data_IF_230658940561
#
_entry.id   IF_230658940561
#
_cell.length_a   1.000
_cell.length_b   1.000
_cell.length_c   1.000
_cell.angle_alpha   90.00
_cell.angle_beta   90.00
_cell.angle_gamma   90.00
#
_symmetry.space_group_name_H-M   'P 1'
#
loop_
_entity.id
_entity.type
_entity.pdbx_description
1 polymer ?
#
# COMPACT_ATOMS: atom_id res chain seq x y z
N UNK A 1 75.42 -45.85 32.97
CA UNK A 1 75.33 -45.78 31.80
C UNK A 1 74.78 -47.32 31.44
N UNK A 2 73.74 -47.18 30.77
CA UNK A 2 73.07 -48.34 29.73
C UNK A 2 72.42 -49.79 30.45
N UNK A 3 71.29 -50.21 30.40
CA UNK A 3 70.21 -49.80 28.97
C UNK A 3 68.95 -50.48 29.14
N UNK A 4 67.51 -50.11 29.46
CA UNK A 4 66.74 -50.31 27.92
C UNK A 4 65.97 -51.67 28.38
N UNK A 5 64.68 -50.63 28.07
CA UNK A 5 63.42 -51.89 27.38
C UNK A 5 63.17 -52.67 28.50
N UNK A 6 61.49 -53.14 28.72
CA UNK A 6 60.06 -52.92 28.31
C UNK A 6 59.35 -53.23 29.06
N UNK A 7 57.82 -52.80 28.70
CA UNK A 7 56.57 -54.21 28.79
C UNK A 7 56.07 -54.73 29.53
N UNK A 8 54.43 -53.79 30.20
CA UNK A 8 53.67 -54.26 29.91
C UNK A 8 52.93 -54.95 31.62
N UNK A 9 51.64 -54.52 31.73
CA UNK A 9 50.46 -55.02 32.68
C UNK A 9 50.42 -56.70 33.39
N UNK A 10 49.87 -56.21 34.42
CA UNK A 10 49.28 -57.49 35.12
C UNK A 10 47.95 -57.04 36.29
N UNK A 11 46.29 -56.97 36.02
CA UNK A 11 45.46 -56.26 36.88
C UNK A 11 45.26 -57.66 38.05
N UNK A 12 44.52 -57.31 38.80
CA UNK A 12 44.03 -57.90 39.95
C UNK A 12 44.73 -58.34 41.21
N UNK A 13 44.65 -58.05 42.20
CA UNK A 13 43.24 -58.05 43.44
C UNK A 13 43.42 -57.53 44.80
N UNK A 14 42.21 -56.67 44.63
CA UNK A 14 42.03 -57.17 46.52
C UNK A 14 42.30 -55.78 47.55
N UNK A 15 42.59 -54.96 47.65
CA UNK A 15 42.25 -54.63 49.15
C UNK A 15 40.64 -54.20 49.83
N UNK A 16 40.44 -54.57 51.00
CA UNK A 16 39.04 -54.53 51.75
C UNK A 16 38.70 -53.07 51.95
N UNK A 17 37.28 -52.59 52.11
CA UNK A 17 36.39 -52.10 52.46
C UNK A 17 36.64 -51.17 53.24
N UNK A 18 36.51 -49.59 52.45
CA UNK A 18 35.46 -48.80 54.09
C UNK A 18 34.30 -48.69 53.04
N UNK A 19 32.86 -48.39 54.30
CA UNK A 19 31.77 -47.92 53.51
C UNK A 19 31.80 -46.63 53.16
N UNK A 20 31.74 -46.32 51.97
CA UNK A 20 31.11 -45.29 51.43
C UNK A 20 29.87 -44.81 51.00
N UNK A 21 28.65 -44.65 52.19
CA UNK A 21 27.26 -44.06 52.39
C UNK A 21 27.98 -42.51 52.45
N UNK A 22 27.48 -41.80 51.63
CA UNK A 22 27.27 -40.08 51.39
C UNK A 22 27.69 -38.90 50.76
N UNK A 23 28.50 -39.78 49.58
CA UNK A 23 28.90 -38.82 48.46
C UNK A 23 28.25 -39.52 47.46
N UNK A 24 27.52 -39.64 46.96
CA UNK A 24 26.46 -39.70 45.35
C UNK A 24 25.40 -38.07 45.48
N UNK A 25 26.42 -36.81 45.67
CA UNK A 25 25.63 -35.68 45.00
C UNK A 25 24.27 -35.99 43.89
N UNK A 26 23.02 -36.23 44.36
CA UNK A 26 21.98 -37.08 43.41
C UNK A 26 22.10 -35.98 42.08
N UNK A 27 22.55 -36.31 41.06
CA UNK A 27 22.84 -35.79 39.56
C UNK A 27 21.74 -35.39 39.26
N UNK A 28 20.69 -35.84 39.14
CA UNK A 28 19.29 -35.11 38.90
C UNK A 28 19.08 -34.04 39.55
N UNK A 29 19.15 -33.98 41.18
CA UNK A 29 19.24 -32.32 41.49
C UNK A 29 20.36 -31.55 41.29
N UNK A 30 21.24 -31.96 41.11
CA UNK A 30 22.64 -30.86 40.12
C UNK A 30 21.98 -30.02 39.30
N UNK A 31 21.50 -31.11 38.41
CA UNK A 31 21.41 -30.31 37.03
C UNK A 31 19.93 -29.27 37.05
N UNK A 32 19.33 -29.79 38.27
CA UNK A 32 17.74 -29.22 38.47
C UNK A 32 18.28 -27.34 38.95
N UNK A 33 19.60 -27.42 39.47
CA UNK A 33 19.77 -26.61 40.43
C UNK A 33 20.67 -25.91 39.57
N UNK A 34 21.53 -26.39 38.36
CA UNK A 34 22.20 -25.43 37.77
C UNK A 34 21.09 -24.86 36.27
N UNK A 35 19.98 -25.51 36.04
CA UNK A 35 18.79 -24.87 35.36
C UNK A 35 18.33 -23.65 36.11
N UNK A 36 17.95 -23.95 37.43
CA UNK A 36 17.66 -22.56 37.93
C UNK A 36 18.19 -21.69 38.43
N UNK A 37 19.61 -21.67 38.54
CA UNK A 37 20.68 -21.05 38.35
C UNK A 37 20.69 -20.13 37.29
N UNK A 38 20.59 -20.76 36.21
CA UNK A 38 20.90 -20.01 34.76
C UNK A 38 19.28 -19.48 34.11
N UNK A 39 18.76 -20.03 34.82
CA UNK A 39 16.96 -19.19 34.67
C UNK A 39 16.37 -19.67 33.42
N UNK A 40 16.71 -19.76 32.25
CA UNK A 40 16.20 -19.64 30.95
C UNK A 40 16.00 -21.42 30.25
N UNK A 41 15.24 -20.93 29.28
CA UNK A 41 14.52 -21.46 28.50
C UNK A 41 15.86 -23.31 27.64
N UNK A 42 16.43 -22.96 27.23
CA UNK A 42 17.74 -23.75 26.88
C UNK A 42 18.09 -24.48 28.13
N UNK A 43 18.45 -23.72 29.23
CA UNK A 43 18.81 -24.70 30.58
C UNK A 43 18.14 -25.82 31.38
N UNK A 44 16.84 -25.08 31.36
CA UNK A 44 15.77 -26.23 31.74
C UNK A 44 15.17 -27.25 30.42
N UNK A 45 15.48 -26.92 29.04
CA UNK A 45 15.59 -28.04 27.97
C UNK A 45 16.67 -29.03 28.25
N UNK A 46 17.51 -28.80 28.82
CA UNK A 46 19.22 -29.44 28.50
C UNK A 46 18.69 -30.08 29.54
N UNK A 47 18.31 -29.90 30.92
CA UNK A 47 17.71 -30.15 32.05
C UNK A 47 16.96 -31.83 31.66
N UNK A 48 15.12 -31.42 31.25
CA UNK A 48 14.38 -31.99 30.67
C UNK A 48 15.01 -33.35 30.16
N UNK A 49 15.92 -33.40 28.79
CA UNK A 49 16.75 -34.06 28.18
C UNK A 49 17.43 -35.08 28.37
N UNK A 50 18.15 -34.39 29.57
CA UNK A 50 19.13 -35.20 30.30
C UNK A 50 18.30 -36.08 31.16
N UNK A 51 17.18 -36.19 31.86
CA UNK A 51 16.62 -36.39 32.91
C UNK A 51 14.98 -36.54 32.55
N UNK A 52 14.85 -36.94 31.62
CA UNK A 52 13.19 -37.31 31.21
C UNK A 52 12.02 -38.21 32.32
N UNK A 53 12.77 -38.73 33.33
CA UNK A 53 11.96 -39.00 34.42
C UNK A 53 12.43 -38.79 35.48
N UNK A 54 12.97 -37.49 35.45
CA UNK A 54 13.95 -36.56 36.92
C UNK A 54 13.00 -36.20 37.75
N UNK A 55 12.73 -35.68 38.98
CA UNK A 55 12.22 -35.62 39.77
C UNK A 55 11.15 -34.17 39.65
N UNK A 56 12.19 -33.62 39.18
CA UNK A 56 11.94 -31.88 39.13
C UNK A 56 11.59 -31.87 37.77
N UNK A 57 11.60 -32.39 36.46
CA UNK A 57 10.99 -32.84 35.15
C UNK A 57 9.58 -31.39 35.53
N UNK A 58 8.66 -32.32 35.98
CA UNK A 58 7.33 -31.25 35.66
C UNK A 58 7.58 -29.49 36.25
N UNK A 59 8.56 -28.93 37.62
CA UNK A 59 8.82 -27.91 37.73
C UNK A 59 9.55 -27.18 36.58
N UNK A 60 10.56 -28.06 35.72
CA UNK A 60 11.36 -27.51 34.98
C UNK A 60 10.92 -27.26 33.78
N UNK A 61 9.18 -27.48 33.49
CA UNK A 61 8.49 -27.62 32.55
C UNK A 61 7.71 -26.65 32.54
N UNK A 62 7.21 -26.58 33.49
CA UNK A 62 6.57 -24.87 34.27
C UNK A 62 7.45 -23.75 34.00
N UNK A 63 8.47 -23.92 34.67
CA UNK A 63 9.40 -23.04 34.23
C UNK A 63 9.74 -22.52 32.57
N UNK A 64 9.69 -23.32 31.93
CA UNK A 64 9.50 -23.35 30.32
C UNK A 64 8.63 -22.76 29.93
N UNK A 65 7.52 -23.37 30.13
CA UNK A 65 6.32 -22.56 29.63
C UNK A 65 5.83 -21.10 30.02
N UNK A 66 6.15 -20.90 31.51
CA UNK A 66 5.84 -19.61 32.02
C UNK A 66 7.15 -18.64 31.77
N UNK A 67 8.18 -19.33 30.93
CA UNK A 67 9.46 -18.70 30.24
C UNK A 67 9.21 -17.87 28.99
N UNK A 68 8.45 -19.22 28.18
CA UNK A 68 8.14 -18.93 26.82
C UNK A 68 6.75 -18.01 26.95
N UNK A 69 5.89 -17.39 27.54
CA UNK A 69 4.80 -16.79 28.11
C UNK A 69 5.12 -15.86 28.31
N UNK A 70 5.91 -15.37 29.28
CA UNK A 70 6.42 -14.07 29.97
C UNK A 70 6.92 -13.51 29.15
N UNK A 71 7.66 -13.86 28.32
CA UNK A 71 8.85 -13.30 27.12
C UNK A 71 7.74 -13.04 25.83
N UNK A 72 7.07 -12.01 25.84
CA UNK A 72 6.26 -11.29 24.77
C UNK A 72 7.58 -11.40 23.47
N UNK A 73 8.46 -11.60 23.34
CA UNK A 73 9.39 -11.63 22.28
C UNK A 73 9.79 -12.72 22.10
N UNK A 74 9.46 -13.92 21.91
CA UNK A 74 9.96 -15.29 21.75
C UNK A 74 8.55 -16.01 21.58
N UNK A 75 7.55 -15.72 20.62
CA UNK A 75 6.45 -16.33 20.30
C UNK A 75 7.21 -17.36 19.43
N UNK A 76 8.09 -17.64 18.45
CA UNK A 76 8.45 -18.17 17.99
C UNK A 76 9.17 -19.60 18.43
N UNK A 77 9.64 -19.72 19.58
CA UNK A 77 9.92 -20.73 20.84
C UNK A 77 8.82 -21.65 20.97
N UNK A 78 7.80 -20.63 21.72
CA UNK A 78 6.89 -21.85 21.90
C UNK A 78 5.91 -22.29 20.48
N UNK A 79 5.84 -22.29 19.03
CA UNK A 79 5.73 -22.80 18.27
C UNK A 79 6.69 -23.93 18.15
N UNK A 80 7.66 -23.58 17.90
CA UNK A 80 9.18 -24.41 17.87
C UNK A 80 8.84 -25.95 18.61
N UNK A 81 8.25 -25.39 20.10
CA UNK A 81 8.67 -26.28 21.11
C UNK A 81 7.11 -27.24 21.16
N UNK A 82 5.99 -27.14 20.40
CA UNK A 82 4.36 -27.23 20.37
C UNK A 82 4.61 -28.35 19.41
N UNK A 83 5.22 -28.06 18.03
CA UNK A 83 5.60 -28.25 16.92
C UNK A 83 6.34 -29.83 16.99
N UNK A 84 7.51 -29.18 17.86
CA UNK A 84 8.27 -30.11 18.08
C UNK A 84 8.69 -31.24 19.38
N UNK A 85 7.86 -31.19 20.25
CA UNK A 85 7.66 -31.70 21.34
C UNK A 85 6.78 -33.08 21.44
N UNK A 86 7.69 -34.12 21.26
CA UNK A 86 7.05 -35.16 21.47
C UNK A 86 6.22 -36.04 22.26
N UNK A 87 6.51 -35.29 23.17
CA UNK A 87 5.53 -35.61 24.67
C UNK A 87 4.42 -35.27 24.93
N UNK A 88 3.15 -36.00 24.90
CA UNK A 88 1.97 -35.68 24.44
C UNK A 88 1.12 -35.07 26.17
N UNK A 89 1.79 -35.01 27.18
CA UNK A 89 1.41 -34.84 28.44
C UNK A 89 2.04 -33.62 28.69
N UNK A 90 3.29 -33.44 27.95
CA UNK A 90 4.08 -31.66 27.70
C UNK A 90 3.11 -31.00 27.33
N UNK A 91 2.84 -31.36 25.88
CA UNK A 91 1.91 -30.04 25.08
C UNK A 91 1.08 -29.78 25.64
N UNK A 92 0.12 -31.13 26.51
CA UNK A 92 -1.22 -30.69 27.25
C UNK A 92 -1.07 -29.50 28.25
N UNK A 93 0.05 -29.61 28.90
CA UNK A 93 0.12 -28.28 30.01
C UNK A 93 0.76 -27.61 29.23
N UNK A 94 1.49 -27.19 28.61
CA UNK A 94 1.50 -25.60 28.10
C UNK A 94 0.66 -25.70 27.39
N UNK A 95 -0.65 -25.76 26.87
CA UNK A 95 -1.97 -25.54 26.41
C UNK A 95 -2.58 -25.13 27.15
N UNK A 96 -2.72 -25.75 28.70
CA UNK A 96 -3.10 -25.66 29.44
C UNK A 96 -2.79 -23.95 30.43
N UNK A 97 -1.67 -23.63 29.88
CA UNK A 97 -0.96 -22.49 30.58
C UNK A 97 -1.38 -21.28 29.59
N UNK A 98 -1.63 -21.78 28.41
CA UNK A 98 -2.40 -20.83 27.55
C UNK A 98 -3.78 -20.35 27.54
N UNK A 99 -4.95 -21.19 28.32
CA UNK A 99 -6.11 -21.07 29.19
C UNK A 99 -5.64 -19.83 29.78
N UNK A 100 -5.00 -20.36 30.91
CA UNK A 100 -4.33 -19.11 32.34
C UNK A 100 -3.66 -17.90 31.56
N UNK A 101 -3.21 -17.73 30.56
CA UNK A 101 -3.00 -16.85 29.90
C UNK A 101 -3.95 -15.86 29.28
N UNK A 102 -4.64 -16.51 28.24
CA UNK A 102 -5.97 -15.78 28.35
C UNK A 102 -6.52 -15.28 29.09
N UNK A 103 -6.78 -16.02 30.30
CA UNK A 103 -7.60 -15.57 31.53
C UNK A 103 -7.31 -14.54 32.06
N UNK A 104 -5.92 -14.27 31.96
CA UNK A 104 -4.81 -13.05 33.09
C UNK A 104 -5.04 -11.83 31.84
N UNK A 105 -4.85 -12.08 30.36
CA UNK A 105 -5.24 -10.80 29.55
C UNK A 105 -6.70 -10.48 29.73
N UNK A 106 -7.71 -11.25 29.67
CA UNK A 106 -9.05 -10.87 29.62
C UNK A 106 -9.26 -9.76 31.22
N UNK A 107 -8.30 -10.66 32.13
CA UNK A 107 -8.63 -10.35 33.56
C UNK A 107 -7.82 -8.78 33.73
N UNK A 108 -7.26 -8.64 32.60
CA UNK A 108 -6.16 -7.26 33.38
C UNK A 108 -6.47 -6.25 31.72
N UNK A 109 -7.36 -6.42 31.21
CA UNK A 109 -7.83 -5.70 29.42
C UNK A 109 -6.94 -5.41 28.67
N UNK A 110 -5.94 -6.78 28.45
CA UNK A 110 -5.19 -6.75 27.74
C UNK A 110 -5.50 -7.72 26.78
N UNK A 111 -5.10 -7.30 25.80
CA UNK A 111 -4.77 -8.37 24.31
C UNK A 111 -4.28 -9.32 24.42
N UNK A 112 -4.33 -10.88 24.06
CA UNK A 112 -3.69 -11.82 23.74
C UNK A 112 -2.38 -11.50 22.57
N UNK A 113 -1.57 -11.95 22.46
CA UNK A 113 -0.44 -11.90 21.23
C UNK A 113 -1.29 -12.42 20.54
N UNK A 114 -0.96 -12.32 18.99
CA UNK A 114 -1.43 -12.82 17.85
C UNK A 114 -0.94 -14.06 17.39
N UNK A 115 0.24 -14.12 17.81
CA UNK A 115 1.25 -15.37 17.59
C UNK A 115 1.25 -16.59 19.05
N UNK A 116 0.39 -15.85 19.68
CA UNK A 116 -0.25 -16.66 20.78
C UNK A 116 -1.57 -17.38 20.66
N UNK A 117 -2.32 -16.11 19.79
CA UNK A 117 -4.05 -16.60 19.20
C UNK A 117 -3.39 -17.64 18.15
N UNK A 118 -2.57 -17.63 17.54
CA UNK A 118 -2.30 -18.50 16.42
C UNK A 118 -1.68 -20.07 17.31
N UNK A 119 -1.12 -20.10 17.98
CA UNK A 119 -0.35 -21.42 18.49
C UNK A 119 -1.63 -22.08 19.26
N UNK A 120 -2.60 -21.23 20.03
CA UNK A 120 -3.80 -21.93 20.82
C UNK A 120 -4.54 -22.51 19.78
N UNK A 121 -4.80 -21.83 18.44
CA UNK A 121 -6.25 -22.04 17.34
C UNK A 121 -5.44 -23.46 16.69
N UNK A 122 -3.96 -23.78 16.69
CA UNK A 122 -3.49 -24.84 15.62
C UNK A 122 -3.12 -25.97 16.77
N UNK A 123 -2.43 -25.70 18.11
CA UNK A 123 -2.70 -27.28 18.56
C UNK A 123 -3.52 -27.70 19.87
N UNK A 124 -4.52 -26.02 19.94
CA UNK A 124 -5.82 -26.66 21.07
C UNK A 124 -7.10 -26.62 20.49
N UNK A 125 -7.63 -27.46 19.50
CA UNK A 125 -8.83 -27.08 19.22
C UNK A 125 -9.63 -27.53 20.22
N UNK A 126 -10.06 -28.35 21.18
CA UNK A 126 -10.52 -28.91 22.28
C UNK A 126 -10.45 -27.46 23.58
N UNK A 127 -9.89 -26.61 23.40
CA UNK A 127 -9.35 -25.63 24.54
C UNK A 127 -10.78 -24.38 24.97
N UNK A 128 -10.84 -24.42 26.31
CA UNK A 128 -12.07 -23.32 26.36
C UNK A 128 -12.14 -22.70 25.71
N UNK A 129 -11.07 -21.63 25.26
CA UNK A 129 -11.26 -20.35 24.64
C UNK A 129 -11.21 -20.68 22.74
N UNK A 130 -11.07 -22.01 22.60
CA UNK A 130 -10.95 -22.27 21.46
C UNK A 130 -11.37 -21.60 20.17
N UNK A 131 -13.20 -21.29 20.34
CA UNK A 131 -13.87 -20.78 19.37
C UNK A 131 -13.78 -19.30 19.42
N UNK A 132 -13.72 -18.44 20.83
CA UNK A 132 -13.29 -17.69 20.66
C UNK A 132 -11.93 -16.78 19.96
N UNK A 133 -10.78 -17.34 20.57
CA UNK A 133 -9.23 -17.33 19.88
C UNK A 133 -9.52 -17.49 18.82
N UNK A 134 -10.22 -18.48 17.99
CA UNK A 134 -10.29 -18.70 16.69
C UNK A 134 -11.01 -17.77 16.20
N UNK A 135 -11.97 -17.03 16.10
CA UNK A 135 -12.86 -15.86 15.73
C UNK A 135 -11.78 -14.71 16.10
N UNK A 136 -11.50 -14.12 16.97
CA UNK A 136 -10.22 -13.35 17.04
C UNK A 136 -9.52 -13.43 16.24
N UNK A 137 -8.61 -14.53 15.72
CA UNK A 137 -7.87 -14.54 14.81
C UNK A 137 -8.20 -14.38 13.98
N UNK A 138 -9.54 -15.23 12.89
CA UNK A 138 -10.30 -14.28 11.78
C UNK A 138 -10.46 -13.02 11.54
N UNK A 139 -11.01 -12.27 12.62
CA UNK A 139 -10.91 -10.85 12.71
C UNK A 139 -9.91 -10.05 12.49
N UNK A 140 -8.71 -10.40 13.21
CA UNK A 140 -7.06 -9.62 13.56
C UNK A 140 -6.69 -10.48 11.74
N UNK A 141 -7.14 -11.23 11.29
CA UNK A 141 -6.45 -11.78 9.75
C UNK A 141 -7.31 -10.69 8.70
N UNK A 142 -8.34 -10.69 8.41
CA UNK A 142 -9.68 -9.54 8.24
C UNK A 142 -9.31 -8.23 8.52
N UNK A 143 -8.22 -7.69 9.76
CA UNK A 143 -8.24 -6.11 9.32
C UNK A 143 -6.88 -5.99 9.11
N UNK A 144 -5.89 -7.05 9.20
CA UNK A 144 -4.51 -6.77 7.75
C UNK A 144 -4.67 -6.86 6.60
N UNK A 145 -5.73 -7.43 6.58
CA UNK A 145 -6.11 -7.53 4.92
C UNK A 145 -6.65 -6.46 4.30
N UNK A 146 -7.47 -5.84 5.27
CA UNK A 146 -7.84 -4.68 4.99
C UNK A 146 -7.07 -3.54 4.77
N UNK A 147 -6.20 -3.03 6.01
CA UNK A 147 -5.00 -2.27 6.04
C UNK A 147 -4.60 -2.59 4.93
N UNK A 148 -3.52 -3.83 4.47
CA UNK A 148 -2.88 -3.81 3.15
C UNK A 148 -3.77 -3.18 1.97
N UNK A 149 -4.98 -3.45 1.91
CA UNK A 149 -5.86 -3.31 0.89
C UNK A 149 -6.24 -1.96 0.56
N UNK A 150 -6.11 -1.19 1.75
CA UNK A 150 -6.23 0.29 1.91
C UNK A 150 -5.04 0.96 1.08
N UNK A 151 -4.09 0.24 2.18
CA UNK A 151 -2.80 0.79 1.61
C UNK A 151 -1.87 0.66 0.24
N UNK A 152 -2.55 -0.10 -0.44
CA UNK A 152 -2.24 -0.48 -1.70
C UNK A 152 -3.21 0.49 -2.93
N UNK A 153 -4.35 0.41 -1.79
CA UNK A 153 -5.27 1.64 -2.81
C UNK A 153 -5.91 1.23 -4.41
N UNK A 154 -5.79 -0.04 -4.81
CA UNK A 154 -5.79 -0.32 -6.38
C UNK A 154 -7.27 -1.44 -5.89
N UNK A 155 -7.77 -1.40 -7.33
CA UNK A 155 -8.62 -2.17 -7.68
C UNK A 155 -9.03 -3.14 -7.31
N UNK A 156 -7.10 -4.02 -7.59
CA UNK A 156 -6.93 -5.35 -7.43
C UNK A 156 -6.65 -5.80 -5.94
N UNK A 157 -6.45 -5.07 -4.84
CA UNK A 157 -5.79 -5.02 -3.95
C UNK A 157 -7.37 -5.24 -3.35
N UNK A 158 -8.39 -4.48 -3.84
CA UNK A 158 -9.50 -4.41 -3.16
C UNK A 158 -10.46 -5.53 -3.44
N UNK A 159 -10.29 -6.22 -5.18
CA UNK A 159 -10.87 -7.52 -5.44
C UNK A 159 -10.07 -8.51 -4.25
N UNK A 160 -9.31 -9.02 -4.29
CA UNK A 160 -8.61 -9.77 -3.60
C UNK A 160 -9.08 -9.49 -1.98
N UNK A 161 -9.24 -8.95 -1.55
CA UNK A 161 -9.55 -8.59 0.30
C UNK A 161 -11.37 -9.23 0.06
N UNK A 162 -12.09 -9.17 -1.22
CA UNK A 162 -12.96 -9.71 -1.20
C UNK A 162 -13.38 -11.14 -1.40
N UNK A 163 -12.63 -11.48 -2.48
CA UNK A 163 -12.23 -13.07 -2.43
C UNK A 163 -11.71 -13.78 -1.34
N UNK A 164 -10.82 -12.93 -0.34
CA UNK A 164 -10.13 -13.89 0.36
C UNK A 164 -11.40 -14.06 1.55
N UNK A 165 -12.01 -12.73 2.07
CA UNK A 165 -12.37 -12.22 2.99
C UNK A 165 -14.01 -11.83 2.66
N UNK A 166 -14.96 -13.09 2.07
CA UNK A 166 -16.18 -12.24 1.57
C UNK A 166 -16.79 -11.96 2.50
N UNK A 167 -17.29 -12.82 3.40
CA UNK A 167 -18.06 -12.47 5.04
C UNK A 167 -16.92 -11.17 5.71
N UNK A 168 -15.76 -10.76 5.68
CA UNK A 168 -14.82 -10.15 6.86
C UNK A 168 -15.87 -8.77 6.87
N UNK A 169 -15.26 -7.81 7.75
CA UNK A 169 -15.66 -7.37 8.81
C UNK A 169 -16.01 -5.63 8.07
N UNK A 170 -14.45 -5.99 7.01
CA UNK A 170 -14.71 -4.17 6.29
C UNK A 170 -15.13 -4.76 5.09
N UNK A 171 -15.92 -5.65 4.64
CA UNK A 171 -16.60 -5.84 3.32
C UNK A 171 -17.54 -4.60 2.93
N UNK A 172 -18.10 -3.93 3.66
CA UNK A 172 -19.05 -2.85 3.05
C UNK A 172 -17.87 -1.44 2.55
N UNK A 173 -16.79 -1.36 3.71
CA UNK A 173 -16.07 -0.20 3.32
C UNK A 173 -14.96 -0.65 2.27
N UNK A 174 -14.64 -1.71 1.63
CA UNK A 174 -14.25 -1.89 0.65
C UNK A 174 -14.70 -1.86 -0.53
N UNK A 175 -16.31 -2.35 -0.74
CA UNK A 175 -17.42 -1.97 -1.57
C UNK A 175 -17.71 -0.30 -1.97
N UNK A 176 -17.83 -0.14 -0.76
CA UNK A 176 -17.46 1.71 -0.90
C UNK A 176 -16.48 2.04 -1.37
N UNK A 177 -15.05 1.37 -1.27
CA UNK A 177 -13.47 2.18 -1.80
C UNK A 177 -13.62 1.35 -3.06
N UNK A 178 -14.04 0.84 -3.47
CA UNK A 178 -14.21 0.00 -4.95
C UNK A 178 -15.39 1.06 -5.50
N UNK A 179 -16.21 1.98 -5.12
CA UNK A 179 -17.48 2.40 -6.00
C UNK A 179 -16.66 3.92 -6.44
N UNK A 180 -15.80 4.36 -5.25
CA UNK A 180 -15.32 5.62 -5.52
C UNK A 180 -14.13 5.36 -6.54
N UNK A 181 -13.06 4.23 -6.30
CA UNK A 181 -12.27 4.06 -7.27
C UNK A 181 -13.12 4.13 -8.68
N UNK A 182 -13.95 3.65 -8.65
CA UNK A 182 -15.11 3.12 -10.23
C UNK A 182 -15.22 4.80 -10.79
N UNK A 183 -15.59 5.96 -9.62
CA UNK A 183 -16.15 6.84 -9.93
C UNK A 183 -14.83 7.73 -10.46
N UNK A 184 -13.92 8.08 -9.99
CA UNK A 184 -12.42 8.41 -9.76
C UNK A 184 -11.94 8.14 -11.51
N UNK A 185 -11.97 6.62 -11.46
CA UNK A 185 -11.33 6.28 -12.85
C UNK A 185 -11.79 5.99 -13.93
N UNK A 186 -13.45 6.43 -13.81
CA UNK A 186 -14.51 6.66 -14.96
C UNK A 186 -13.99 6.80 -16.07
N UNK A 187 -12.98 7.97 -16.36
CA UNK A 187 -12.90 8.63 -17.45
C UNK A 187 -11.68 8.68 -18.21
N UNK A 188 -10.79 7.64 -17.01
CA UNK A 188 -9.41 7.32 -17.44
C UNK A 188 -8.99 7.29 -18.53
N UNK A 189 -8.17 7.64 -19.67
CA UNK A 189 -7.71 7.71 -20.89
C UNK A 189 -8.93 8.63 -21.96
N UNK A 190 -10.05 9.26 -21.30
CA UNK A 190 -11.20 9.50 -22.07
C UNK A 190 -10.63 10.58 -22.48
N UNK A 191 -10.67 11.15 -24.08
CA UNK A 191 -10.71 12.17 -25.11
C UNK A 191 -11.84 12.64 -26.14
N UNK A 192 -11.42 13.84 -26.04
CA UNK A 192 -12.33 14.04 -27.82
C UNK A 192 -11.71 14.03 -28.91
N UNK A 193 -12.30 14.27 -30.01
CA UNK A 193 -11.85 14.44 -31.58
C UNK A 193 -11.50 15.43 -31.45
N UNK A 194 -9.88 15.69 -32.27
CA UNK A 194 -9.55 17.59 -32.08
C UNK A 194 -10.91 18.11 -32.91
N UNK A 195 -10.64 19.12 -32.57
CA UNK A 195 -11.65 20.57 -33.52
C UNK A 195 -13.18 20.35 -32.39
N UNK A 196 -13.29 19.08 -31.38
CA UNK A 196 -14.42 19.08 -30.73
C UNK A 196 -15.17 20.45 -30.09
N UNK A 197 -15.85 20.82 -30.11
CA UNK A 197 -16.72 21.77 -29.54
C UNK A 197 -17.21 22.05 -28.20
N UNK A 198 -16.87 21.49 -27.42
CA UNK A 198 -17.03 20.93 -25.63
C UNK A 198 -18.24 22.03 -24.79
N UNK A 199 -17.51 23.24 -25.04
CA UNK A 199 -18.51 24.12 -24.37
C UNK A 199 -19.38 25.11 -25.24
N UNK A 200 -19.99 24.43 -26.51
CA UNK A 200 -20.85 25.31 -27.53
C UNK A 200 -22.40 25.54 -26.71
N UNK A 201 -22.85 24.40 -25.88
CA UNK A 201 -23.71 25.34 -24.81
C UNK A 201 -23.69 26.61 -24.68
N UNK A 202 -22.49 27.09 -24.32
CA UNK A 202 -22.35 28.26 -23.23
C UNK A 202 -22.04 29.38 -24.20
N UNK A 203 -21.21 28.87 -24.97
CA UNK A 203 -20.19 30.05 -25.79
C UNK A 203 -20.45 29.52 -27.27
N UNK A 204 -21.36 28.65 -27.52
CA UNK A 204 -21.72 28.94 -29.06
C UNK A 204 -20.88 27.95 -30.03
N UNK A 205 -21.66 27.45 -31.16
CA UNK A 205 -20.22 27.28 -32.39
C UNK A 205 -19.83 27.69 -32.75
N UNK A 206 -18.44 27.67 -33.58
CA UNK A 206 -17.11 28.78 -33.77
C UNK A 206 -17.94 29.28 -35.46
N UNK A 207 -18.02 29.99 -35.63
CA UNK A 207 -18.18 30.71 -37.08
C UNK A 207 -17.17 30.04 -37.88
N UNK A 208 -17.63 30.11 -39.09
CA UNK A 208 -16.66 29.50 -40.41
C UNK A 208 -16.71 30.73 -41.42
N UNK A 209 -15.22 31.29 -41.48
CA UNK A 209 -14.98 32.55 -42.08
C UNK A 209 -13.81 31.98 -43.06
N UNK A 210 -13.77 32.80 -44.11
CA UNK A 210 -12.84 32.60 -44.91
C UNK A 210 -12.04 33.90 -44.33
N UNK A 211 -11.03 34.41 -43.70
CA UNK A 211 -10.52 35.29 -43.27
C UNK A 211 -9.57 34.65 -42.52
N UNK A 212 -9.27 35.28 -40.98
CA UNK A 212 -8.42 34.99 -40.57
C UNK A 212 -8.28 33.86 -39.79
N UNK A 213 -7.09 33.60 -38.88
CA UNK A 213 -7.47 31.68 -38.22
C UNK A 213 -6.56 31.91 -37.78
N UNK A 214 -6.86 30.95 -36.25
CA UNK A 214 -5.48 30.79 -35.41
C UNK A 214 -5.65 29.10 -35.33
N UNK A 215 -4.49 28.90 -35.48
CA UNK A 215 -4.03 27.46 -35.64
C UNK A 215 -3.34 27.01 -34.36
N UNK A 216 -3.72 25.94 -33.62
CA UNK A 216 -3.05 25.05 -32.28
C UNK A 216 -2.71 23.83 -32.65
N UNK A 217 -2.05 23.88 -32.35
CA UNK A 217 -1.12 22.20 -32.54
C UNK A 217 -1.00 22.02 -31.38
N UNK A 218 -1.31 20.66 -30.53
CA UNK A 218 -0.91 19.87 -29.07
C UNK A 218 0.10 19.37 -29.14
N UNK A 219 1.07 19.30 -29.85
CA UNK A 219 2.30 18.71 -30.14
C UNK A 219 2.90 18.03 -28.77
N UNK A 220 2.90 18.67 -27.34
CA UNK A 220 3.13 18.05 -26.25
C UNK A 220 2.40 16.21 -26.37
N UNK A 221 2.33 16.24 -24.61
CA UNK A 221 1.95 14.93 -24.25
C UNK A 221 0.71 15.22 -23.51
N UNK A 222 0.04 15.80 -23.65
CA UNK A 222 -1.31 16.66 -23.41
C UNK A 222 -2.44 16.83 -24.04
N UNK A 223 -3.43 16.89 -23.77
CA UNK A 223 -4.88 16.92 -24.59
C UNK A 223 -4.84 18.71 -24.21
N UNK A 224 -5.69 19.54 -25.08
CA UNK A 224 -5.81 21.24 -25.00
C UNK A 224 -7.15 21.56 -25.10
N UNK A 225 -8.12 22.14 -24.06
CA UNK A 225 -8.81 23.06 -24.93
C UNK A 225 -8.26 24.54 -25.09
N UNK A 226 -8.27 24.79 -26.02
CA UNK A 226 -8.09 26.20 -26.69
C UNK A 226 -9.67 27.07 -26.79
N UNK A 227 -9.31 28.46 -25.65
CA UNK A 227 -10.79 29.26 -25.94
C UNK A 227 -9.81 30.53 -26.24
N UNK A 228 -10.40 31.34 -27.58
CA UNK A 228 -9.85 32.46 -28.16
C UNK A 228 -11.39 33.78 -27.16
N UNK A 229 -10.90 34.70 -27.07
CA UNK A 229 -11.72 35.47 -26.02
C UNK A 229 -11.15 37.23 -27.46
N UNK A 230 -12.24 37.67 -27.29
CA UNK A 230 -11.99 38.82 -28.29
C UNK A 230 -11.52 39.72 -27.01
N UNK A 231 -10.21 40.47 -27.69
CA UNK A 231 -9.44 42.01 -27.23
C UNK A 231 -8.82 41.25 -26.02
N UNK A 232 -9.24 40.07 -25.20
CA UNK A 232 -8.42 40.43 -23.43
C UNK A 232 -9.72 39.27 -22.81
N UNK A 233 -9.11 38.49 -21.89
CA UNK A 233 -9.90 37.55 -20.51
C UNK A 233 -11.20 37.99 -20.36
N UNK A 234 -11.72 39.65 -20.46
CA UNK A 234 -13.30 39.39 -20.38
C UNK A 234 -13.74 39.76 -21.29
N UNK A 235 -13.06 39.71 -22.67
CA UNK A 235 -13.81 39.27 -23.99
C UNK A 235 -14.58 38.47 -24.09
N UNK A 236 -15.67 38.56 -24.66
CA UNK A 236 -16.61 37.20 -25.91
C UNK A 236 -15.43 36.55 -26.22
N UNK A 237 -15.97 35.15 -25.81
CA UNK A 237 -15.67 34.06 -26.66
C UNK A 237 -15.87 34.26 -27.93
N UNK A 238 -14.96 34.18 -29.35
CA UNK A 238 -14.71 34.40 -30.51
C UNK A 238 -14.97 32.63 -31.14
N UNK A 239 -14.38 32.02 -30.46
CA UNK A 239 -13.94 30.78 -30.68
C UNK A 239 -13.24 29.33 -29.42
N UNK A 240 -13.46 28.35 -29.62
CA UNK A 240 -12.95 27.40 -28.68
C UNK A 240 -12.43 25.98 -29.64
N UNK A 241 -11.72 24.98 -29.43
CA UNK A 241 -11.72 23.85 -29.74
C UNK A 241 -11.02 22.86 -28.47
N UNK A 242 -11.49 21.62 -28.59
CA UNK A 242 -10.64 20.56 -27.75
C UNK A 242 -9.67 20.28 -28.82
N UNK A 243 -8.17 19.70 -28.50
CA UNK A 243 -7.74 19.29 -29.82
C UNK A 243 -6.76 18.06 -28.57
N UNK A 244 -6.33 16.80 -29.20
CA UNK A 244 -6.19 15.84 -28.63
C UNK A 244 -4.50 16.01 -29.15
N UNK A 245 -3.91 15.87 -27.90
CA UNK A 245 -1.71 15.36 -28.40
C UNK A 245 -2.15 14.55 -29.56
N UNK A 246 -1.15 15.20 -30.05
CA UNK A 246 -0.47 15.16 -31.56
C UNK A 246 -1.20 15.81 -32.34
N UNK A 247 -2.49 16.11 -32.44
CA UNK A 247 -3.50 16.68 -33.33
C UNK A 247 -3.09 18.76 -33.25
N UNK A 248 -4.08 18.70 -34.15
CA UNK A 248 -4.26 20.22 -34.42
C UNK A 248 -5.21 20.51 -35.17
N UNK A 249 -5.69 22.09 -35.05
CA UNK A 249 -7.15 22.38 -35.36
C UNK A 249 -6.99 24.10 -35.33
N UNK A 250 -7.56 24.55 -36.37
CA UNK A 250 -7.61 25.80 -36.64
C UNK A 250 -8.95 26.65 -36.82
N UNK A 251 -9.56 27.88 -36.03
CA UNK A 251 -10.24 28.23 -35.71
C UNK A 251 -10.28 29.51 -36.47
N UNK A 252 -11.12 29.63 -37.26
CA UNK A 252 -11.44 30.40 -38.16
C UNK A 252 -12.03 31.93 -37.32
N UNK A 253 -11.95 33.43 -37.63
CA UNK A 253 -12.09 34.35 -37.34
C UNK A 253 -12.22 35.79 -38.51
N UNK A 254 -13.32 36.69 -37.79
CA UNK A 254 -12.63 37.73 -38.54
C UNK A 254 -12.10 38.44 -37.77
N UNK A 255 -11.19 39.48 -38.70
CA UNK A 255 -9.77 40.81 -38.30
C UNK A 255 -10.67 41.01 -37.14
N UNK A 256 -9.71 41.20 -36.23
CA UNK A 256 -9.58 41.99 -34.99
C UNK A 256 -8.45 41.90 -33.63
N UNK A 257 -8.91 41.85 -32.22
CA UNK A 257 -8.01 41.68 -31.49
C UNK A 257 -8.31 40.43 -30.75
N UNK A 258 -7.58 39.83 -30.69
CA UNK A 258 -7.77 38.26 -29.68
C UNK A 258 -7.14 37.76 -28.58
N UNK A 259 -7.06 37.05 -27.69
CA UNK A 259 -6.22 36.79 -26.88
C UNK A 259 -7.04 35.54 -26.72
N UNK A 260 -5.86 34.55 -27.07
CA UNK A 260 -5.73 32.50 -26.75
C UNK A 260 -5.48 32.14 -25.39
N UNK A 261 -6.57 31.63 -24.37
CA UNK A 261 -6.21 30.90 -23.85
C UNK A 261 -5.95 29.38 -23.64
N UNK A 262 -5.13 28.50 -23.06
CA UNK A 262 -5.37 27.37 -23.32
C UNK A 262 -5.55 26.46 -21.77
N UNK A 263 -6.22 25.09 -21.77
CA UNK A 263 -6.59 24.96 -20.48
C UNK A 263 -6.09 23.00 -21.13
N UNK A 264 -5.01 22.49 -20.09
CA UNK A 264 -4.19 21.15 -20.60
C UNK A 264 -4.91 20.51 -19.79
N UNK A 265 -4.82 19.26 -19.73
CA UNK A 265 -4.50 17.67 -18.79
C UNK A 265 -5.02 16.41 -19.64
N UNK A 266 -5.09 15.69 -18.84
CA UNK A 266 -5.84 14.40 -19.52
C UNK A 266 -6.94 13.90 -18.83
N UNK A 267 -7.57 13.06 -19.32
CA UNK A 267 -8.80 11.79 -18.95
C UNK A 267 -10.28 12.87 -18.91
N UNK A 268 -10.50 12.93 -20.25
CA UNK A 268 -11.51 14.21 -20.05
C UNK A 268 -12.76 13.57 -19.58
N UNK A 269 -13.38 14.52 -18.54
CA UNK A 269 -14.80 13.88 -17.87
C UNK A 269 -15.73 14.86 -18.70
N UNK A 270 -16.87 14.39 -19.31
CA UNK A 270 -17.54 15.59 -19.80
C UNK A 270 -18.71 15.77 -19.02
N UNK A 271 -18.55 15.59 -17.88
CA UNK A 271 -19.80 15.50 -16.61
C UNK A 271 -19.12 16.64 -15.51
N UNK A 272 -17.76 17.07 -15.65
CA UNK A 272 -17.18 18.02 -14.84
C UNK A 272 -17.42 19.73 -14.60
N UNK A 273 -18.05 19.96 -13.41
CA UNK A 273 -18.87 21.29 -13.59
C UNK A 273 -17.53 22.11 -13.53
N UNK A 274 -17.64 22.94 -14.35
CA UNK A 274 -16.86 24.27 -14.39
C UNK A 274 -17.03 25.62 -13.93
N UNK A 275 -16.30 26.87 -14.36
CA UNK A 275 -17.38 27.73 -13.61
C UNK A 275 -18.14 28.31 -14.70
N UNK A 276 -18.90 29.53 -14.43
CA UNK A 276 -20.04 29.75 -15.72
C UNK A 276 -20.51 28.76 -15.97
N UNK A 277 -21.16 27.95 -15.33
CA UNK A 277 -22.32 26.33 -15.78
C UNK A 277 -21.88 25.90 -17.33
N UNK A 278 -20.34 26.20 -17.53
CA UNK A 278 -19.74 24.99 -18.06
C UNK A 278 -19.34 23.80 -17.43
N UNK A 279 -19.62 22.30 -18.76
CA UNK A 279 -19.15 21.40 -18.33
C UNK A 279 -18.74 20.88 -19.02
N UNK A 280 -17.43 19.77 -18.75
CA UNK A 280 -16.44 19.26 -19.53
C UNK A 280 -15.68 19.52 -18.76
N UNK A 281 -13.97 18.97 -18.38
CA UNK A 281 -13.05 18.82 -18.22
C UNK A 281 -11.91 18.23 -18.04
N UNK A 282 -10.73 18.09 -17.48
CA UNK A 282 -9.41 17.12 -18.13
C UNK A 282 -9.35 16.73 -16.66
N UNK A 283 -9.59 15.45 -15.49
CA UNK A 283 -9.46 15.24 -14.58
C UNK A 283 -8.04 14.97 -14.02
N UNK A 284 -7.36 14.96 -14.69
CA UNK A 284 -5.54 14.93 -14.25
C UNK A 284 -4.36 15.56 -14.84
N UNK A 285 -3.45 16.13 -14.16
CA UNK A 285 -2.72 17.39 -14.57
C UNK A 285 -3.11 18.86 -15.51
N UNK A 286 -4.15 19.49 -14.76
CA UNK A 286 -4.54 20.70 -15.00
C UNK A 286 -3.95 21.54 -14.92
N UNK A 287 -3.44 22.09 -16.10
CA UNK A 287 -2.75 23.57 -16.34
C UNK A 287 -3.59 24.53 -17.38
N UNK A 288 -3.21 25.96 -16.67
CA UNK A 288 -3.52 26.89 -17.94
C UNK A 288 -3.31 27.53 -18.46
N UNK A 289 -2.93 28.26 -19.53
CA UNK A 289 -1.84 29.23 -20.35
C UNK A 289 -2.63 30.35 -20.58
N UNK A 290 -1.95 30.93 -21.08
CA UNK A 290 -2.18 32.57 -22.41
C UNK A 290 -1.22 33.16 -23.03
N UNK A 291 -1.73 33.34 -23.73
CA UNK A 291 -0.69 34.26 -24.83
C UNK A 291 -1.25 36.24 -24.19
N UNK A 292 -0.22 37.05 -25.10
CA UNK A 292 -0.89 38.35 -25.31
C UNK A 292 -2.17 38.80 -25.99
N UNK A 293 -2.42 39.62 -26.25
CA UNK A 293 -3.32 40.15 -27.25
C UNK A 293 -3.11 40.29 -28.51
N UNK A 294 -3.51 39.92 -29.40
CA UNK A 294 -2.82 40.31 -30.91
C UNK A 294 -3.73 40.47 -31.81
N UNK A 295 -3.44 41.69 -32.45
CA UNK A 295 -4.48 41.86 -33.72
C UNK A 295 -4.32 40.99 -35.16
N UNK A 296 -5.44 40.80 -35.39
CA UNK A 296 -5.58 39.54 -36.86
C UNK A 296 -5.67 40.79 -38.37
N UNK A 297 -5.31 40.91 -38.82
CA UNK A 297 -5.82 41.70 -40.14
C UNK A 297 -6.22 41.31 -41.29
N UNK A 298 -6.39 42.14 -42.42
CA UNK A 298 -6.60 42.28 -43.27
C UNK A 298 -5.35 43.26 -44.11
N UNK A 299 -5.01 42.69 -45.20
CA UNK A 299 -4.11 43.40 -46.34
C UNK A 299 -4.56 43.32 -47.85
N UNK A 300 -5.09 44.19 -48.03
CA UNK A 300 -5.57 44.49 -49.52
C UNK A 300 -4.56 44.98 -50.22
N UNK A 301 -4.20 44.22 -51.50
CA UNK A 301 -2.85 44.29 -52.26
C UNK A 301 -3.83 44.67 -53.82
N UNK A 302 -4.91 44.85 -53.76
CA UNK A 302 -5.46 45.37 -55.01
C UNK A 302 -6.03 44.16 -55.88
N UNK A 303 -5.43 43.22 -56.00
CA UNK A 303 -5.54 42.10 -56.80
C UNK A 303 -5.75 40.82 -56.24
N UNK A 304 -5.43 40.79 -54.48
CA UNK A 304 -5.86 39.73 -53.86
C UNK A 304 -5.72 40.76 -52.49
N UNK A 305 -6.46 39.73 -51.66
CA UNK A 305 -6.64 40.18 -50.11
C UNK A 305 -5.98 38.89 -49.74
N UNK A 306 -5.04 39.53 -48.56
CA UNK A 306 -4.14 38.24 -47.45
C UNK A 306 -4.81 38.24 -46.07
N UNK A 307 -5.59 37.63 -45.32
CA UNK A 307 -5.92 37.57 -43.75
C UNK A 307 -4.85 37.09 -43.19
N UNK A 308 -4.42 37.95 -42.02
CA UNK A 308 -3.33 37.02 -40.82
C UNK A 308 -3.83 35.94 -40.31
N UNK A 309 -3.01 34.62 -40.29
CA UNK A 309 -2.71 33.73 -39.49
C UNK A 309 -2.45 33.71 -38.35
N UNK A 310 -2.80 33.07 -37.49
CA UNK A 310 -1.70 33.03 -36.18
C UNK A 310 -1.11 31.30 -35.58
N UNK A 311 -0.31 30.70 -35.25
CA UNK A 311 -0.05 29.86 -35.59
C UNK A 311 0.76 29.02 -34.14
N UNK A 312 0.32 28.14 -33.09
CA UNK A 312 0.28 28.04 -31.83
C UNK A 312 0.88 26.55 -32.42
N UNK A 313 2.17 26.28 -31.97
CA UNK A 313 3.02 24.90 -31.84
C UNK A 313 3.52 24.54 -30.40
N UNK A 314 2.29 23.85 -29.52
CA UNK A 314 2.75 23.89 -28.03
C UNK A 314 3.62 22.34 -27.79
N UNK A 315 4.62 22.78 -28.26
CA UNK A 315 6.11 21.97 -27.54
C UNK A 315 6.97 22.84 -26.60
N UNK A 316 7.57 22.22 -25.91
CA UNK A 316 8.60 22.85 -25.16
C UNK A 316 10.07 23.34 -26.39
N UNK A 317 10.08 24.63 -26.96
CA UNK A 317 10.67 24.80 -27.97
C UNK A 317 11.64 26.32 -27.45
N UNK A 318 13.24 25.76 -27.71
CA UNK A 318 14.01 27.20 -27.59
C UNK A 318 14.18 27.84 -28.49
N UNK A 319 13.44 29.38 -28.31
CA UNK A 319 13.35 30.12 -29.29
C UNK A 319 12.03 29.95 -30.16
N UNK A 320 10.92 29.28 -29.81
CA UNK A 320 10.13 29.14 -30.28
C UNK A 320 9.18 30.47 -30.27
N UNK A 321 7.36 30.95 -30.89
CA UNK A 321 6.98 31.98 -30.96
C UNK A 321 6.30 31.89 -29.58
N UNK A 322 6.51 31.16 -28.71
CA UNK A 322 5.56 31.15 -27.86
C UNK A 322 6.65 31.25 -26.63
N UNK A 323 5.88 32.73 -25.31
CA UNK A 323 6.78 31.95 -23.95
C UNK A 323 5.02 32.10 -23.03
N UNK A 324 5.15 30.67 -22.69
CA UNK A 324 3.82 30.49 -21.78
C UNK A 324 3.94 31.75 -20.72
N UNK A 325 2.67 32.46 -21.16
CA UNK A 325 1.86 32.83 -19.45
C UNK A 325 1.28 31.74 -18.31
N UNK A 326 1.44 32.13 -17.38
CA UNK A 326 0.29 31.46 -16.40
C UNK A 326 -0.71 31.60 -16.38
N UNK A 327 -2.10 31.14 -16.39
CA UNK A 327 -3.23 31.77 -16.52
C UNK A 327 -3.86 31.01 -15.22
N UNK A 328 -5.15 31.55 -14.76
CA UNK A 328 -5.74 30.90 -13.90
C UNK A 328 -6.91 30.25 -14.65
N UNK A 329 -7.77 29.46 -13.63
CA UNK A 329 -8.62 29.07 -14.07
C UNK A 329 -9.90 29.89 -14.76
N UNK A 330 -9.80 31.06 -13.85
CA UNK A 330 -11.24 32.31 -13.86
C UNK A 330 -10.52 33.26 -14.72
N UNK A 331 -9.20 32.95 -15.56
CA UNK A 331 -9.18 33.83 -16.38
C UNK A 331 -9.52 32.79 -17.82
N UNK A 332 -9.57 31.59 -17.76
CA UNK A 332 -10.30 30.81 -19.14
C UNK A 332 -11.93 31.04 -19.39
N UNK A 333 -12.31 30.51 -17.81
CA UNK A 333 -13.74 30.43 -18.22
C UNK A 333 -14.61 30.94 -17.33
#
# INVERSE_FOLDING_TARGET
MTGIYAVISLVLCIHFGIPAASKAYDSDRFAINEALKSDNIISYKKYVNSFPEGRYVEDALDSIAAKVLINVGHSNELYTFLDTCSRSEIVERALLLLDDNYDNCVKYGHQMPKELIVAYVRHYQTGLHYEELKQSLMNLEDDEAYEFAVKVGTLGSYTNYLEEHPTGIHRKDILNLITQYKIQHKYDGNYLSSGSQPYAKVYGNNGHYDQCAITVGAYGNSDVVVVVKHNNKYGKVAGHAYIHQGGSYSISLTPGTYQTFFYYGSSWNPHKKLDNGLVGGFMYDEEYGKDNPVYLGVKDFGYYVSYDELSYSLREVVGGNFSMQKASRTDVF
#
